data_IF_103691948541
#
_entry.id   IF_103691948541
#
_cell.length_a   1.000
_cell.length_b   1.000
_cell.length_c   1.000
_cell.angle_alpha   90.00
_cell.angle_beta   90.00
_cell.angle_gamma   90.00
#
_symmetry.space_group_name_H-M   'P 1'
#
loop_
_entity.id
_entity.type
_entity.pdbx_description
1 polymer ?
#
# COMPACT_ATOMS: atom_id res chain seq x y z
N UNK A 1 21.04 18.83 -28.29
CA UNK A 1 20.52 17.46 -27.61
C UNK A 1 20.77 17.74 -26.26
N UNK A 2 19.31 17.51 -25.51
CA UNK A 2 19.53 17.46 -24.20
C UNK A 2 20.23 15.91 -23.67
N UNK A 3 20.92 15.38 -23.05
CA UNK A 3 21.69 14.57 -22.48
C UNK A 3 20.71 13.04 -21.86
N UNK A 4 21.35 11.97 -22.28
CA UNK A 4 20.57 10.90 -21.49
C UNK A 4 21.63 10.52 -20.56
N UNK A 5 21.42 10.48 -19.26
CA UNK A 5 21.68 10.56 -17.96
C UNK A 5 22.19 8.60 -17.95
N UNK A 6 23.10 8.45 -18.25
CA UNK A 6 23.50 6.94 -18.02
C UNK A 6 23.14 6.67 -16.64
N UNK A 7 21.79 5.77 -16.76
CA UNK A 7 21.78 5.41 -14.78
C UNK A 7 23.01 4.07 -14.84
N UNK A 8 23.73 4.88 -13.65
CA UNK A 8 24.68 3.68 -13.35
C UNK A 8 23.93 2.61 -12.18
N UNK A 9 23.39 1.52 -12.93
CA UNK A 9 23.19 0.05 -11.93
C UNK A 9 23.93 -0.27 -11.16
N UNK A 10 24.36 0.72 -10.16
CA UNK A 10 25.07 -0.20 -8.87
C UNK A 10 24.63 -1.21 -8.56
N UNK A 11 25.60 -2.04 -7.71
CA UNK A 11 25.02 -3.28 -6.76
C UNK A 11 23.40 -3.48 -6.50
N UNK A 12 22.70 -4.64 -6.54
CA UNK A 12 21.69 -4.51 -5.97
C UNK A 12 21.58 -4.23 -4.67
N UNK A 13 20.46 -3.77 -4.03
CA UNK A 13 20.24 -4.20 -3.07
C UNK A 13 20.23 -6.01 -2.13
N UNK A 14 20.66 -6.07 -0.81
CA UNK A 14 20.29 -6.83 -0.43
C UNK A 14 19.07 -7.79 -0.40
N UNK A 15 17.81 -7.07 -0.50
CA UNK A 15 16.82 -7.66 -0.87
C UNK A 15 16.53 -8.37 -2.07
N UNK A 16 16.95 -7.00 -3.32
CA UNK A 16 17.08 -7.75 -4.45
C UNK A 16 17.33 -8.92 -4.95
N UNK A 17 18.83 -8.74 -4.39
CA UNK A 17 19.70 -9.89 -4.64
C UNK A 17 19.23 -11.06 -4.56
N UNK A 18 18.44 -11.24 -3.05
CA UNK A 18 17.91 -11.93 -2.39
C UNK A 18 16.62 -12.78 -3.07
N UNK A 19 15.90 -11.91 -3.71
CA UNK A 19 14.76 -12.50 -4.50
C UNK A 19 15.36 -12.90 -5.49
N UNK A 20 15.85 -12.26 -6.71
CA UNK A 20 16.58 -12.62 -8.12
C UNK A 20 17.24 -14.19 -7.41
N UNK A 21 17.67 -14.48 -6.21
CA UNK A 21 18.29 -15.80 -5.91
C UNK A 21 17.00 -16.85 -5.48
N UNK A 22 16.16 -16.19 -4.86
CA UNK A 22 14.92 -17.14 -4.44
C UNK A 22 14.23 -17.67 -5.01
N UNK A 23 13.81 -16.91 -6.40
CA UNK A 23 13.09 -16.93 -7.79
C UNK A 23 13.96 -17.99 -8.64
N UNK A 24 15.49 -17.60 -9.04
CA UNK A 24 16.17 -18.66 -9.58
C UNK A 24 16.06 -19.98 -9.43
N UNK A 25 16.36 -20.12 -7.90
CA UNK A 25 16.13 -21.68 -7.28
C UNK A 25 14.81 -22.24 -7.25
N UNK A 26 13.77 -21.76 -7.04
CA UNK A 26 12.56 -22.13 -7.37
C UNK A 26 11.75 -22.64 -8.23
N UNK A 27 12.38 -21.89 -9.75
CA UNK A 27 11.56 -22.01 -10.95
C UNK A 27 12.51 -22.60 -11.81
N UNK A 28 14.09 -23.30 -11.39
CA UNK A 28 15.17 -24.05 -11.43
C UNK A 28 15.60 -23.81 -13.38
N UNK A 29 15.61 -22.75 -13.75
CA UNK A 29 15.76 -21.96 -15.13
C UNK A 29 17.20 -20.81 -14.15
N UNK A 30 18.03 -20.39 -15.03
CA UNK A 30 18.95 -19.38 -15.35
C UNK A 30 18.38 -18.49 -15.29
N UNK A 31 17.91 -17.42 -14.09
CA UNK A 31 16.84 -16.53 -14.07
C UNK A 31 18.13 -15.32 -14.05
N UNK A 32 18.26 -14.79 -14.87
CA UNK A 32 18.65 -13.42 -14.86
C UNK A 32 18.30 -12.42 -15.52
N UNK A 33 17.74 -11.46 -14.59
CA UNK A 33 16.88 -10.06 -15.46
C UNK A 33 17.87 -8.95 -16.37
N UNK A 34 19.09 -9.42 -16.01
CA UNK A 34 19.97 -8.92 -16.55
C UNK A 34 20.74 -8.80 -18.03
N UNK A 35 20.48 -10.00 -18.41
CA UNK A 35 21.42 -10.63 -19.34
C UNK A 35 20.78 -10.59 -20.86
N UNK A 36 21.45 -10.14 -21.62
CA UNK A 36 21.39 -9.94 -23.09
C UNK A 36 21.75 -11.63 -24.14
N UNK A 37 21.85 -12.48 -22.94
CA UNK A 37 21.97 -13.88 -23.84
C UNK A 37 20.52 -14.47 -24.52
N UNK A 38 19.90 -14.24 -25.24
CA UNK A 38 18.44 -14.37 -25.73
C UNK A 38 18.36 -14.64 -27.48
N UNK A 39 19.11 -14.18 -27.96
CA UNK A 39 19.37 -15.00 -29.60
C UNK A 39 20.30 -15.97 -29.96
N UNK A 40 21.16 -16.09 -29.47
CA UNK A 40 22.26 -16.64 -29.53
C UNK A 40 21.61 -18.50 -28.95
N UNK A 41 21.36 -18.58 -27.94
CA UNK A 41 21.08 -19.87 -27.66
C UNK A 41 19.59 -20.19 -27.93
N UNK A 42 18.75 -19.39 -28.42
CA UNK A 42 17.65 -19.75 -29.07
C UNK A 42 17.72 -19.90 -30.63
N UNK A 43 18.54 -18.96 -30.89
CA UNK A 43 19.41 -19.96 -32.68
C UNK A 43 19.78 -21.14 -32.22
N UNK A 44 21.03 -21.35 -31.32
CA UNK A 44 21.57 -22.92 -31.37
C UNK A 44 20.62 -23.70 -30.83
N UNK A 45 19.34 -23.47 -30.27
CA UNK A 45 18.62 -24.53 -30.60
C UNK A 45 17.49 -24.91 -31.43
N UNK A 46 17.31 -23.76 -32.19
CA UNK A 46 16.34 -24.16 -33.46
C UNK A 46 17.33 -24.57 -34.42
N UNK A 47 17.97 -24.73 -34.35
CA UNK A 47 19.58 -25.21 -35.42
C UNK A 47 19.67 -26.60 -35.22
N UNK A 48 19.57 -26.94 -33.75
CA UNK A 48 19.77 -28.52 -32.88
C UNK A 48 18.81 -29.45 -33.55
N UNK A 49 17.04 -28.36 -33.87
CA UNK A 49 16.06 -28.84 -33.89
C UNK A 49 15.97 -29.20 -35.93
N UNK A 50 16.85 -28.11 -36.84
CA UNK A 50 16.56 -28.57 -38.11
C UNK A 50 17.55 -29.46 -38.28
N UNK A 51 18.65 -30.04 -37.76
CA UNK A 51 19.45 -31.12 -38.17
C UNK A 51 18.90 -32.23 -37.96
N UNK A 52 17.93 -32.36 -36.52
CA UNK A 52 17.01 -34.06 -36.13
C UNK A 52 15.95 -33.93 -37.10
N UNK A 53 15.54 -32.83 -37.99
CA UNK A 53 14.60 -32.73 -38.90
C UNK A 53 14.90 -33.15 -40.40
N UNK A 54 16.25 -33.31 -40.61
CA UNK A 54 16.83 -33.16 -41.70
C UNK A 54 17.41 -34.63 -42.59
N UNK A 55 16.63 -35.75 -40.95
CA UNK A 55 16.71 -37.26 -41.36
C UNK A 55 15.93 -38.01 -42.10
N UNK A 56 14.39 -36.91 -42.11
CA UNK A 56 12.83 -37.22 -42.29
C UNK A 56 12.73 -36.93 -43.67
N UNK A 57 12.20 -38.44 -44.48
CA UNK A 57 11.88 -38.22 -46.09
C UNK A 57 10.68 -37.55 -46.06
N UNK A 58 9.63 -37.23 -45.62
CA UNK A 58 9.03 -36.69 -46.01
C UNK A 58 8.69 -34.85 -45.42
N UNK A 59 8.98 -34.40 -46.74
CA UNK A 59 9.04 -33.26 -46.54
C UNK A 59 7.88 -32.43 -45.75
N UNK A 60 6.59 -32.77 -46.50
CA UNK A 60 5.49 -32.38 -45.56
C UNK A 60 5.66 -32.16 -43.87
N UNK A 61 6.05 -33.56 -43.33
CA UNK A 61 6.18 -33.32 -42.16
C UNK A 61 7.30 -32.55 -41.44
N UNK A 62 8.44 -32.79 -42.14
CA UNK A 62 9.88 -31.70 -41.53
C UNK A 62 9.38 -30.24 -41.70
N UNK A 63 8.64 -29.75 -42.90
CA UNK A 63 8.24 -28.28 -42.87
C UNK A 63 7.26 -28.10 -41.24
N UNK A 64 6.67 -29.26 -40.90
CA UNK A 64 5.65 -29.07 -39.74
C UNK A 64 6.27 -29.09 -38.92
N UNK A 65 7.23 -29.95 -38.62
CA UNK A 65 8.17 -30.14 -37.10
C UNK A 65 9.30 -28.84 -37.16
N UNK A 66 9.63 -28.17 -37.55
CA UNK A 66 9.84 -26.87 -38.38
C UNK A 66 9.25 -25.35 -37.80
N UNK A 67 8.07 -25.53 -38.08
CA UNK A 67 7.16 -24.69 -37.99
C UNK A 67 7.19 -24.67 -36.10
N UNK A 68 6.93 -26.00 -35.91
CA UNK A 68 6.45 -26.32 -34.54
C UNK A 68 7.78 -25.73 -33.48
N UNK A 69 8.78 -26.29 -34.03
CA UNK A 69 9.68 -25.94 -33.02
C UNK A 69 10.18 -24.52 -33.15
N UNK A 70 9.83 -23.73 -34.30
CA UNK A 70 10.25 -22.01 -34.35
C UNK A 70 8.90 -21.78 -33.52
N UNK A 71 7.90 -21.84 -33.42
CA UNK A 71 6.37 -21.38 -32.35
C UNK A 71 7.06 -21.87 -31.06
N UNK A 72 7.28 -22.87 -30.60
CA UNK A 72 7.68 -23.46 -28.97
C UNK A 72 9.11 -22.53 -28.85
N UNK A 73 9.84 -22.07 -29.85
CA UNK A 73 11.04 -21.31 -29.36
C UNK A 73 10.78 -20.18 -28.86
N UNK A 74 10.16 -19.49 -29.71
CA UNK A 74 9.38 -17.68 -29.62
C UNK A 74 8.79 -18.10 -28.68
N UNK A 75 7.47 -18.47 -28.25
CA UNK A 75 6.49 -18.69 -27.25
C UNK A 75 7.43 -18.75 -25.87
N UNK A 76 8.14 -19.61 -25.56
CA UNK A 76 9.08 -19.75 -24.32
C UNK A 76 9.96 -18.80 -23.83
N UNK A 77 10.50 -18.11 -25.48
CA UNK A 77 11.28 -16.82 -25.30
C UNK A 77 10.62 -15.61 -24.84
N UNK A 78 9.03 -15.59 -25.42
CA UNK A 78 8.17 -14.71 -24.80
C UNK A 78 8.20 -14.47 -23.78
N UNK A 79 7.69 -16.10 -23.02
CA UNK A 79 7.27 -16.03 -21.57
C UNK A 79 8.47 -15.83 -20.65
N UNK A 80 10.08 -16.11 -21.09
CA UNK A 80 11.23 -15.38 -20.48
C UNK A 80 10.97 -14.40 -20.05
N UNK A 81 11.40 -13.73 -21.09
CA UNK A 81 11.12 -12.12 -21.55
C UNK A 81 10.06 -11.61 -20.51
N UNK A 82 8.92 -11.88 -20.48
CA UNK A 82 7.56 -11.58 -19.60
C UNK A 82 7.86 -11.67 -18.14
N UNK A 83 8.33 -12.82 -17.68
CA UNK A 83 8.37 -13.38 -16.38
C UNK A 83 10.33 -12.08 -15.78
N UNK A 84 11.09 -12.00 -16.43
CA UNK A 84 11.72 -11.31 -16.50
C UNK A 84 11.42 -9.34 -16.10
N UNK A 85 10.74 -9.11 -17.30
CA UNK A 85 9.95 -7.62 -17.26
C UNK A 85 9.56 -7.22 -15.93
N UNK A 86 8.37 -8.35 -15.49
CA UNK A 86 7.51 -8.56 -14.03
C UNK A 86 8.69 -7.94 -13.61
N UNK A 87 9.84 -8.84 -13.46
CA UNK A 87 10.45 -9.22 -11.80
C UNK A 87 11.50 -7.82 -11.52
N UNK A 88 12.01 -7.16 -12.90
CA UNK A 88 12.62 -6.16 -13.22
C UNK A 88 11.78 -4.86 -12.47
N UNK A 89 10.60 -4.79 -12.69
CA UNK A 89 9.55 -3.82 -12.39
C UNK A 89 9.18 -4.13 -10.60
N UNK A 90 9.55 -5.26 -10.59
CA UNK A 90 9.24 -5.47 -9.00
C UNK A 90 10.34 -4.53 -7.73
N UNK A 91 11.76 -4.68 -8.76
CA UNK A 91 12.82 -4.90 -7.89
C UNK A 91 12.71 -3.14 -7.18
N UNK A 92 12.64 -2.07 -8.16
CA UNK A 92 12.47 -0.92 -7.54
C UNK A 92 11.80 -0.83 -6.33
N UNK A 93 10.58 -1.46 -6.55
CA UNK A 93 9.33 -1.43 -5.38
C UNK A 93 9.83 -2.61 -3.77
N UNK A 94 11.04 -3.02 -3.66
CA UNK A 94 10.94 -3.68 -2.32
C UNK A 94 11.83 -2.84 -1.09
N UNK A 95 11.65 -3.03 -0.18
CA UNK A 95 11.57 -1.89 1.12
C UNK A 95 13.03 -2.42 1.23
N UNK A 96 13.65 -2.29 2.35
CA UNK A 96 15.22 -2.47 2.82
C UNK A 96 14.90 -3.12 3.69
N UNK A 97 14.28 -3.62 4.51
CA UNK A 97 13.78 -4.82 5.50
C UNK A 97 12.73 -5.54 4.98
N UNK A 98 12.53 -5.76 3.36
CA UNK A 98 11.96 -7.11 2.55
C UNK A 98 12.86 -8.40 3.08
N UNK A 99 12.01 -9.38 3.09
CA UNK A 99 12.50 -10.80 3.23
C UNK A 99 11.99 -11.65 2.33
N UNK A 100 12.30 -11.67 1.00
CA UNK A 100 11.96 -12.78 -0.23
C UNK A 100 12.83 -14.29 0.36
N UNK A 101 13.49 -14.47 1.31
CA UNK A 101 13.66 -15.94 1.21
C UNK A 101 12.53 -16.54 2.19
N UNK A 102 11.89 -16.11 2.84
CA UNK A 102 10.66 -16.69 3.44
C UNK A 102 9.45 -16.64 2.52
N UNK A 103 9.68 -16.20 1.22
CA UNK A 103 8.22 -16.38 0.16
C UNK A 103 8.33 -18.28 -0.23
N UNK A 104 7.21 -18.77 -0.10
CA UNK A 104 6.75 -19.99 -0.21
C UNK A 104 7.38 -20.61 -1.57
N UNK A 105 8.03 -21.53 -2.06
CA UNK A 105 8.41 -22.23 -3.16
C UNK A 105 6.96 -22.25 -4.19
N UNK A 106 6.01 -22.75 -3.61
CA UNK A 106 5.13 -23.20 -4.32
C UNK A 106 3.89 -21.85 -5.10
N UNK A 107 4.13 -20.96 -3.76
CA UNK A 107 3.21 -19.60 -4.14
C UNK A 107 4.43 -19.25 -5.63
N UNK A 108 5.89 -19.09 -5.28
CA UNK A 108 6.65 -18.50 -6.69
C UNK A 108 6.38 -19.19 -8.09
N UNK A 109 6.07 -20.67 -7.72
CA UNK A 109 5.93 -21.09 -9.18
C UNK A 109 4.72 -21.16 -9.19
N UNK A 110 3.60 -20.62 -8.70
CA UNK A 110 2.57 -20.30 -9.02
C UNK A 110 1.99 -19.19 -9.93
N UNK A 111 2.94 -18.58 -8.80
CA UNK A 111 3.16 -16.64 -9.31
C UNK A 111 3.53 -16.88 -10.81
N UNK A 112 4.79 -17.42 -11.22
CA UNK A 112 5.59 -17.68 -12.49
C UNK A 112 5.12 -17.99 -13.28
N UNK A 113 4.22 -19.48 -13.39
CA UNK A 113 2.98 -19.81 -14.25
C UNK A 113 1.88 -18.99 -14.57
N UNK A 114 1.79 -18.23 -14.05
CA UNK A 114 0.30 -17.13 -13.99
C UNK A 114 1.14 -15.88 -15.19
N UNK A 115 2.37 -15.40 -14.81
CA UNK A 115 2.44 -14.20 -15.42
C UNK A 115 3.33 -13.99 -16.78
N UNK A 116 3.87 -15.33 -17.30
CA UNK A 116 4.30 -15.53 -18.02
C UNK A 116 3.47 -15.20 -19.39
N UNK A 117 2.62 -15.28 -19.30
CA UNK A 117 1.72 -15.16 -20.85
C UNK A 117 1.28 -13.20 -20.53
N UNK A 118 1.83 -12.84 -19.63
CA UNK A 118 1.55 -11.47 -20.06
C UNK A 118 2.72 -10.67 -20.48
N UNK A 119 1.94 -10.10 -21.44
CA UNK A 119 2.75 -9.18 -21.79
C UNK A 119 2.30 -7.31 -22.06
N UNK A 120 0.76 -7.63 -21.22
CA UNK A 120 0.69 -5.81 -21.60
C UNK A 120 1.54 -4.89 -20.41
N UNK A 121 2.12 -3.93 -20.66
CA UNK A 121 3.09 -3.07 -19.58
C UNK A 121 2.01 -3.12 -18.47
N UNK A 122 0.93 -2.51 -18.27
CA UNK A 122 0.23 -1.83 -17.40
C UNK A 122 -0.06 -3.07 -16.30
N UNK A 123 -0.67 -4.60 -16.92
CA UNK A 123 -1.02 -5.58 -16.52
C UNK A 123 0.67 -6.07 -15.53
N UNK A 124 1.29 -5.76 -16.43
CA UNK A 124 2.94 -6.39 -15.59
C UNK A 124 3.37 -5.58 -14.54
N UNK A 125 3.17 -3.91 -14.48
CA UNK A 125 2.89 -3.01 -13.12
C UNK A 125 2.27 -3.83 -11.97
N UNK A 126 0.77 -4.27 -11.96
CA UNK A 126 0.11 -5.41 -10.99
C UNK A 126 0.63 -6.00 -10.95
N UNK A 127 1.18 -7.42 -11.82
CA UNK A 127 2.09 -8.27 -11.43
C UNK A 127 3.22 -8.27 -10.41
N UNK A 128 4.26 -7.02 -11.27
CA UNK A 128 5.17 -6.42 -10.39
C UNK A 128 4.96 -6.09 -8.69
N UNK A 129 3.61 -5.24 -8.61
CA UNK A 129 3.37 -4.52 -7.30
C UNK A 129 2.91 -6.34 -6.13
N UNK A 130 2.15 -7.31 -7.07
CA UNK A 130 1.73 -8.80 -6.36
C UNK A 130 3.59 -9.53 -5.73
N UNK A 131 4.29 -9.03 -6.86
CA UNK A 131 5.86 -10.02 -6.86
C UNK A 131 6.19 -9.18 -5.81
N UNK A 132 6.59 -7.29 -5.48
CA UNK A 132 7.40 -6.73 -4.66
C UNK A 132 6.58 -6.89 -3.16
N UNK A 133 5.27 -6.93 -3.53
CA UNK A 133 4.36 -6.83 -1.74
C UNK A 133 4.42 -8.27 -0.89
N UNK A 134 4.35 -9.38 -1.86
CA UNK A 134 4.41 -10.92 -1.36
C UNK A 134 6.25 -10.92 -0.95
N UNK A 135 7.23 -9.93 -1.58
CA UNK A 135 8.68 -10.04 -1.04
C UNK A 135 8.78 -9.00 -0.23
N UNK A 136 8.26 -7.99 0.29
CA UNK A 136 7.93 -7.20 1.08
C UNK A 136 7.24 -7.85 2.25
N UNK A 137 6.09 -8.59 2.22
CA UNK A 137 5.50 -9.29 3.67
C UNK A 137 4.73 -10.53 3.26
N UNK A 138 5.94 -11.72 3.21
CA UNK A 138 5.36 -12.99 2.54
C UNK A 138 4.14 -13.63 3.37
N UNK A 139 2.80 -13.69 2.58
CA UNK A 139 1.75 -13.95 2.96
C UNK A 139 1.10 -13.60 2.68
N UNK A 140 0.95 -11.78 1.99
CA UNK A 140 0.36 -10.72 1.89
C UNK A 140 -0.37 -10.52 0.43
N UNK A 141 -0.21 -11.89 -0.14
CA UNK A 141 -0.77 -12.23 -1.61
C UNK A 141 -0.93 -13.59 -1.52
N UNK A 142 -2.42 -14.01 -1.37
CA UNK A 142 -2.50 -15.89 -1.63
C UNK A 142 -2.77 -16.04 -2.59
N UNK A 143 -1.91 -17.64 -3.54
CA UNK A 143 -2.19 -17.82 -4.30
C UNK A 143 -3.89 -18.17 -5.07
N UNK A 144 -4.35 -17.80 -4.29
CA UNK A 144 -6.20 -17.26 -5.27
C UNK A 144 -6.32 -16.15 -5.56
N UNK A 145 -5.68 -15.13 -4.76
CA UNK A 145 -5.65 -13.71 -5.34
C UNK A 145 -4.71 -13.90 -6.68
N UNK A 146 -3.47 -14.30 -6.68
CA UNK A 146 -2.64 -14.62 -8.15
C UNK A 146 -3.54 -14.87 -9.15
N UNK A 147 -4.01 -16.25 -8.56
CA UNK A 147 -5.12 -17.23 -10.11
C UNK A 147 -5.77 -15.81 -10.75
N UNK A 148 -6.69 -15.49 -9.44
CA UNK A 148 -7.74 -14.29 -9.96
C UNK A 148 -7.43 -12.97 -11.07
N UNK A 149 -6.10 -12.69 -10.38
CA UNK A 149 -5.60 -11.70 -11.17
C UNK A 149 -4.92 -12.09 -12.75
N UNK A 150 -4.75 -13.68 -13.16
CA UNK A 150 -4.45 -13.98 -14.37
C UNK A 150 -5.72 -14.00 -15.00
N UNK A 151 -6.99 -14.09 -14.77
CA UNK A 151 -8.41 -13.74 -15.05
C UNK A 151 -9.01 -12.65 -15.33
N UNK A 152 -7.68 -11.32 -14.81
CA UNK A 152 -8.44 -10.16 -15.33
C UNK A 152 -7.84 -9.55 -16.79
N UNK A 153 -8.49 -8.77 -17.59
CA UNK A 153 -8.44 -8.48 -18.39
C UNK A 153 -8.18 -6.74 -18.20
N UNK A 154 -7.06 -6.03 -18.93
CA UNK A 154 -7.01 -4.34 -18.63
C UNK A 154 -8.08 -3.67 -18.03
N UNK A 155 -9.13 -3.73 -18.83
CA UNK A 155 -10.43 -2.96 -18.73
C UNK A 155 -11.00 -3.54 -16.89
N UNK A 156 -10.51 -4.78 -16.55
CA UNK A 156 -11.41 -4.92 -15.59
C UNK A 156 -9.93 -4.53 -13.89
N UNK A 157 -9.19 -4.48 -14.61
CA UNK A 157 -8.07 -3.79 -13.68
C UNK A 157 -8.55 -2.25 -13.31
N UNK A 158 -8.49 -1.71 -14.23
CA UNK A 158 -8.69 -0.38 -14.56
C UNK A 158 -10.24 -0.16 -13.80
N UNK A 159 -11.61 -0.90 -13.86
CA UNK A 159 -12.43 -0.53 -13.27
C UNK A 159 -12.60 -0.82 -11.85
N UNK A 160 -11.91 -1.99 -11.20
CA UNK A 160 -11.69 -2.04 -10.28
C UNK A 160 -10.28 -0.98 -9.33
N UNK A 161 -9.42 -0.49 -10.29
CA UNK A 161 -8.89 0.90 -9.75
C UNK A 161 -9.62 1.99 -9.41
N UNK A 162 -10.64 2.50 -10.29
CA UNK A 162 -11.43 3.14 -10.13
C UNK A 162 -12.61 3.15 -8.97
N UNK A 163 -12.56 1.86 -8.79
CA UNK A 163 -13.63 1.90 -7.50
C UNK A 163 -13.15 2.05 -6.18
N UNK A 164 -11.91 1.51 -6.31
CA UNK A 164 -10.79 1.77 -4.91
C UNK A 164 -10.59 3.20 -5.08
N UNK A 165 -10.82 3.86 -6.01
CA UNK A 165 -10.46 5.81 -5.79
C UNK A 165 -11.74 6.06 -4.64
N UNK A 166 -12.97 5.14 -4.27
CA UNK A 166 -14.04 5.53 -3.19
C UNK A 166 -13.52 5.29 -1.94
N UNK A 167 -12.49 4.37 -1.79
CA UNK A 167 -12.21 3.59 -0.35
C UNK A 167 -11.64 4.61 0.35
N UNK A 168 -12.07 4.30 1.78
CA UNK A 168 -11.82 5.17 2.81
C UNK A 168 -10.96 3.92 3.88
N UNK A 169 -10.18 4.88 4.86
CA UNK A 169 -9.88 3.72 5.79
C UNK A 169 -10.44 3.59 7.03
N UNK A 170 -11.20 2.73 7.34
CA UNK A 170 -12.27 2.85 8.15
C UNK A 170 -11.56 1.14 9.31
N UNK A 171 -10.53 0.88 9.67
CA UNK A 171 -10.45 0.13 10.36
C UNK A 171 -9.72 -1.09 9.12
N UNK A 172 -10.17 -0.87 8.15
CA UNK A 172 -9.85 -2.03 7.01
C UNK A 172 -10.29 -0.77 5.74
N UNK A 173 -9.46 -1.32 4.09
CA UNK A 173 -9.87 -0.89 3.10
C UNK A 173 -11.27 -1.14 2.30
N UNK A 174 -12.44 0.28 2.32
CA UNK A 174 -13.60 -0.16 2.22
C UNK A 174 -14.13 0.96 1.18
N UNK A 175 -14.33 0.56 -0.34
CA UNK A 175 -14.82 1.59 -1.43
C UNK A 175 -16.26 1.68 -0.80
N UNK A 176 -16.78 3.16 -0.47
CA UNK A 176 -18.03 3.49 -0.08
C UNK A 176 -18.70 3.95 -1.19
N UNK A 177 -19.77 3.20 -1.35
CA UNK A 177 -20.69 2.93 -2.51
C UNK A 177 -22.03 3.31 -2.14
N UNK A 178 -22.62 4.54 -2.10
CA UNK A 178 -24.32 4.88 -1.29
C UNK A 178 -24.89 4.62 -2.46
N UNK A 179 -25.09 4.75 -3.85
CA UNK A 179 -25.64 5.31 -4.92
C UNK A 179 -25.33 4.51 -5.96
N UNK A 180 -25.89 3.93 -6.87
CA UNK A 180 -25.14 2.90 -7.94
C UNK A 180 -25.48 3.94 -9.08
N UNK A 181 -26.59 4.67 -8.52
CA UNK A 181 -26.99 6.01 -9.84
C UNK A 181 -26.34 7.61 -9.69
N UNK A 182 -25.61 7.69 -8.68
CA UNK A 182 -25.08 9.36 -8.48
C UNK A 182 -23.73 9.58 -9.12
N UNK A 183 -24.12 10.61 -10.16
CA UNK A 183 -22.95 10.73 -11.10
C UNK A 183 -21.48 10.99 -10.57
N UNK A 184 -21.07 10.85 -9.49
CA UNK A 184 -19.88 10.79 -8.59
C UNK A 184 -19.36 9.62 -8.96
N UNK A 185 -20.34 8.62 -8.80
CA UNK A 185 -19.58 6.67 -9.40
C UNK A 185 -19.60 6.75 -10.92
N UNK A 186 -20.82 7.04 -10.92
CA UNK A 186 -21.19 7.01 -12.86
C UNK A 186 -20.28 8.14 -13.75
N UNK A 187 -19.65 8.58 -13.32
CA UNK A 187 -18.49 9.65 -14.37
C UNK A 187 -17.66 8.62 -14.06
N UNK A 188 -17.33 7.69 -12.96
CA UNK A 188 -16.03 6.96 -13.59
C UNK A 188 -16.10 5.21 -13.80
N UNK A 189 -17.28 5.74 -14.14
CA UNK A 189 -17.54 4.44 -14.75
C UNK A 189 -18.09 3.06 -13.89
N UNK A 190 -18.46 3.20 -12.37
CA UNK A 190 -18.82 2.92 -11.44
C UNK A 190 -20.34 2.48 -11.21
N UNK A 191 -21.09 1.82 -11.91
CA UNK A 191 -22.14 1.28 -11.66
C UNK A 191 -22.57 0.06 -11.82
N UNK A 192 -24.11 -0.12 -11.16
CA UNK A 192 -25.04 -1.51 -11.30
C UNK A 192 -24.05 -2.45 -12.24
N UNK A 193 -24.00 -2.45 -13.14
CA UNK A 193 -23.00 -3.54 -14.13
C UNK A 193 -21.79 -3.43 -14.39
N UNK A 194 -21.10 -2.68 -13.83
CA UNK A 194 -19.73 -2.56 -13.27
C UNK A 194 -19.35 -3.34 -12.16
N UNK A 195 -20.42 -3.30 -10.77
CA UNK A 195 -20.11 -3.56 -9.40
C UNK A 195 -20.46 -5.54 -9.95
N UNK A 196 -20.89 -5.99 -10.70
CA UNK A 196 -21.88 -6.98 -11.13
C UNK A 196 -20.45 -7.66 -11.56
N UNK A 197 -19.77 -6.92 -12.33
CA UNK A 197 -18.99 -7.49 -13.03
C UNK A 197 -17.76 -7.94 -12.16
N UNK A 198 -17.17 -6.84 -11.13
CA UNK A 198 -16.10 -7.12 -10.01
C UNK A 198 -16.67 -7.85 -9.29
N UNK A 199 -17.75 -8.03 -9.10
CA UNK A 199 -18.35 -9.44 -8.09
C UNK A 199 -18.33 -10.58 -8.78
N UNK A 200 -18.53 -10.61 -9.96
CA UNK A 200 -18.21 -11.91 -10.45
C UNK A 200 -17.14 -12.67 -10.87
N UNK A 201 -16.19 -11.36 -11.08
CA UNK A 201 -14.47 -11.58 -10.78
C UNK A 201 -14.14 -12.30 -9.61
N UNK A 202 -14.71 -12.23 -8.70
CA UNK A 202 -14.31 -12.26 -6.89
C UNK A 202 -13.58 -11.01 -6.55
N UNK A 203 -13.49 -9.98 -7.01
CA UNK A 203 -12.83 -9.12 -5.95
C UNK A 203 -14.04 -8.01 -4.89
N UNK A 204 -15.31 -7.98 -5.88
CA UNK A 204 -15.96 -7.45 -4.38
C UNK A 204 -17.36 -8.43 -4.10
N UNK A 205 -18.28 -8.07 -2.97
CA UNK A 205 -19.17 -8.48 -2.58
C UNK A 205 -20.43 -6.92 -2.99
N UNK A 206 -21.30 -7.67 -3.50
CA UNK A 206 -22.04 -6.59 -4.35
C UNK A 206 -23.35 -6.38 -3.45
N UNK A 207 -24.14 -5.70 -3.02
CA UNK A 207 -25.71 -5.92 -2.73
C UNK A 207 -26.15 -4.64 -2.98
N UNK A 208 -26.58 -4.35 -3.78
CA UNK A 208 -27.69 -3.44 -4.29
C UNK A 208 -28.88 -2.84 -3.40
N UNK A 209 -29.09 -4.00 -2.81
CA UNK A 209 -31.15 -3.63 -2.37
C UNK A 209 -30.63 -2.98 -0.77
N UNK A 210 -29.84 -3.62 0.09
CA UNK A 210 -29.48 -3.91 1.64
C UNK A 210 -28.22 -3.08 1.90
N UNK A 211 -27.31 -3.46 0.86
CA UNK A 211 -26.11 -2.98 1.47
C UNK A 211 -25.73 -3.24 2.33
N UNK A 212 -24.35 -2.74 3.11
CA UNK A 212 -23.31 -3.38 4.34
C UNK A 212 -23.28 -2.29 5.30
N UNK A 213 -23.21 -2.91 6.52
CA UNK A 213 -22.84 -2.01 7.66
C UNK A 213 -21.71 -2.56 8.26
N UNK A 214 -21.03 -1.62 8.99
CA UNK A 214 -20.05 -1.39 10.15
C UNK A 214 -20.90 -1.52 11.20
N UNK A 215 -20.68 -2.54 12.07
CA UNK A 215 -21.35 -2.84 13.43
C UNK A 215 -20.33 -2.59 14.41
N UNK A 216 -20.77 -2.16 15.77
CA UNK A 216 -19.91 -2.39 16.80
C UNK A 216 -18.60 -1.56 17.04
N UNK A 217 -19.20 -0.12 16.12
CA UNK A 217 -18.72 1.11 16.17
C UNK A 217 -18.40 1.88 17.69
N UNK A 218 -17.33 2.38 17.86
CA UNK A 218 -17.16 3.04 19.45
C UNK A 218 -17.28 4.64 19.20
N UNK A 219 -17.62 5.11 20.20
CA UNK A 219 -18.47 6.25 20.21
C UNK A 219 -17.46 7.29 19.20
N UNK A 220 -16.17 7.44 19.12
CA UNK A 220 -15.03 8.05 18.55
C UNK A 220 -14.17 7.04 18.01
N UNK A 221 -14.09 7.45 16.81
CA UNK A 221 -12.86 6.48 15.82
C UNK A 221 -12.01 7.76 14.64
N UNK A 222 -10.79 7.39 14.46
CA UNK A 222 -10.15 7.78 13.16
C UNK A 222 -10.84 6.78 11.91
N UNK A 223 -10.80 8.26 11.08
CA UNK A 223 -10.82 7.46 9.34
C UNK A 223 -9.92 8.54 8.42
N UNK A 224 -9.52 7.55 7.46
CA UNK A 224 -8.68 8.39 6.37
C UNK A 224 -9.31 8.40 4.85
N UNK A 225 -8.78 9.08 4.43
CA UNK A 225 -9.23 9.02 2.98
C UNK A 225 -7.70 9.85 2.35
N UNK A 226 -6.79 8.49 1.30
CA UNK A 226 -5.60 9.06 0.57
C UNK A 226 -4.88 10.28 1.77
N UNK A 227 -4.26 9.82 2.40
CA UNK A 227 -3.49 10.71 3.53
C UNK A 227 -4.65 11.84 4.22
N UNK A 228 -5.63 12.12 4.03
CA UNK A 228 -6.33 12.68 4.80
C UNK A 228 -7.37 12.18 5.97
N UNK A 229 -6.43 12.72 7.26
CA UNK A 229 -7.77 12.45 8.28
C UNK A 229 -8.82 13.05 8.71
N UNK A 230 -9.95 12.27 9.01
CA UNK A 230 -11.16 12.94 9.92
C UNK A 230 -11.43 12.10 11.29
N UNK A 231 -12.10 12.69 12.06
CA UNK A 231 -12.36 11.96 13.62
C UNK A 231 -14.21 12.02 13.35
N UNK A 232 -14.55 10.77 13.38
CA UNK A 232 -16.12 10.71 13.70
C UNK A 232 -16.42 10.52 14.83
N UNK A 233 -17.31 11.11 14.81
CA UNK A 233 -18.36 10.97 16.77
C UNK A 233 -19.80 10.67 15.88
N UNK A 234 -19.83 9.37 16.78
CA UNK A 234 -21.13 8.96 16.67
C UNK A 234 -22.21 8.77 17.87
N UNK A 235 -23.61 8.57 17.96
CA UNK A 235 -24.39 9.14 18.94
C UNK A 235 -24.31 8.28 20.18
N UNK A 236 -23.88 7.11 20.15
CA UNK A 236 -24.26 6.22 21.37
C UNK A 236 -22.20 5.74 21.69
N UNK A 237 -22.28 5.55 22.77
CA UNK A 237 -20.85 5.69 23.33
C UNK A 237 -20.09 4.26 22.90
N UNK A 238 -20.91 3.02 22.26
CA UNK A 238 -20.21 1.82 22.24
C UNK A 238 -21.87 1.51 20.93
N UNK A 239 -21.68 0.37 20.19
CA UNK A 239 -22.18 -0.38 19.47
C UNK A 239 -23.09 -0.01 18.57
N UNK A 240 -22.34 1.41 17.76
CA UNK A 240 -22.93 2.12 16.70
C UNK A 240 -22.74 1.04 15.50
N UNK A 241 -23.81 1.98 14.89
CA UNK A 241 -24.00 0.97 13.33
C UNK A 241 -23.59 2.54 12.45
N UNK A 242 -22.68 2.06 11.09
CA UNK A 242 -22.20 3.02 10.30
C UNK A 242 -23.04 2.39 8.83
N UNK A 243 -23.52 2.61 7.87
CA UNK A 243 -23.92 2.50 6.49
C UNK A 243 -22.49 2.87 5.73
N UNK A 244 -22.16 1.52 5.01
CA UNK A 244 -21.15 1.55 4.37
C UNK A 244 -21.29 1.79 3.27
N UNK A 245 -22.13 1.06 2.33
CA UNK A 245 -22.87 1.24 1.47
C UNK A 245 -23.28 -0.13 0.62
N UNK A 246 -22.93 -0.21 -0.92
CA UNK A 246 -23.06 -1.41 -1.45
C UNK A 246 -22.00 -2.73 -1.93
N UNK A 247 -20.77 -1.95 -1.26
CA UNK A 247 -19.64 -3.11 -1.64
C UNK A 247 -18.92 -3.30 -0.44
N UNK A 248 -18.44 -4.72 -0.69
CA UNK A 248 -17.34 -4.79 0.16
C UNK A 248 -15.88 -5.53 -0.67
N UNK A 249 -15.31 -5.24 -0.09
CA UNK A 249 -13.87 -6.25 -0.88
C UNK A 249 -13.96 -6.92 0.16
N UNK A 250 -13.58 -8.42 -0.85
CA UNK A 250 -12.88 -9.54 -0.73
C UNK A 250 -11.61 -9.81 -0.43
N UNK A 251 -11.06 -10.77 0.51
CA UNK A 251 -10.21 -10.78 0.79
C UNK A 251 -8.85 -10.64 -0.55
N UNK A 252 -9.14 -11.26 -1.97
CA UNK A 252 -8.76 -10.62 -2.82
C UNK A 252 -8.76 -9.19 -3.51
N UNK A 253 -9.70 -8.87 -3.19
CA UNK A 253 -9.81 -7.02 -3.03
C UNK A 253 -9.18 -6.68 -1.90
N UNK A 254 -8.88 -6.52 -0.88
CA UNK A 254 -8.42 -6.14 0.06
C UNK A 254 -6.37 -6.02 -0.27
N UNK A 255 -6.27 -7.48 -0.51
CA UNK A 255 -4.92 -7.91 -1.36
C UNK A 255 -4.30 -7.25 -2.32
N UNK A 256 -5.38 -6.46 -2.82
CA UNK A 256 -5.47 -6.02 -4.42
C UNK A 256 -4.83 -4.07 -4.58
N UNK A 257 -6.00 -3.60 -3.67
CA UNK A 257 -6.64 -2.55 -3.61
C UNK A 257 -5.34 -1.73 -3.18
N UNK A 258 -4.25 -2.28 -2.57
CA UNK A 258 -3.11 -1.22 -1.56
C UNK A 258 -1.98 -0.91 -3.46
N UNK A 259 -1.85 -1.84 -4.03
CA UNK A 259 -1.06 -1.63 -5.13
C UNK A 259 -2.26 -1.71 -6.67
N UNK A 260 -3.17 -1.48 -6.75
CA UNK A 260 -4.21 -0.97 -8.05
C UNK A 260 -3.35 0.63 -8.64
N UNK A 261 -2.98 1.35 -7.64
CA UNK A 261 -2.57 2.31 -8.09
C UNK A 261 -3.77 3.65 -8.54
N UNK A 262 -4.55 3.13 -7.58
CA UNK A 262 -6.11 4.28 -7.21
C UNK A 262 -5.70 5.50 -6.93
N UNK A 263 -6.43 6.26 -6.76
CA UNK A 263 -6.30 8.07 -6.67
C UNK A 263 -7.42 8.74 -5.68
N UNK A 264 -7.73 9.48 -5.32
CA UNK A 264 -8.65 10.10 -4.66
C UNK A 264 -9.34 10.99 -5.95
N UNK A 265 -10.71 10.71 -5.58
CA UNK A 265 -11.74 11.46 -6.29
C UNK A 265 -12.05 12.59 -5.90
N UNK A 266 -12.28 13.53 -6.65
CA UNK A 266 -12.18 14.59 -6.54
C UNK A 266 -14.06 15.27 -6.19
N UNK A 267 -14.41 15.82 -4.98
CA UNK A 267 -15.21 16.16 -4.21
C UNK A 267 -15.73 15.18 -3.91
N UNK A 268 -15.14 13.26 -3.49
CA UNK A 268 -16.20 12.69 -3.05
C UNK A 268 -15.45 12.33 -1.73
N UNK A 269 -14.67 13.45 -0.82
CA UNK A 269 -14.50 13.40 0.60
C UNK A 269 -15.47 14.00 0.88
N UNK A 270 -15.94 15.37 0.52
CA UNK A 270 -17.23 16.63 0.92
C UNK A 270 -18.49 15.51 0.94
N UNK A 271 -18.51 14.83 -0.41
CA UNK A 271 -19.71 13.95 -0.60
C UNK A 271 -20.27 13.21 0.26
N UNK A 272 -18.86 12.04 1.11
CA UNK A 272 -19.05 10.92 1.98
C UNK A 272 -19.50 11.97 3.48
N UNK A 273 -18.70 13.24 3.72
CA UNK A 273 -19.17 13.90 4.88
C UNK A 273 -20.59 14.52 5.21
N UNK A 274 -20.86 15.31 3.87
CA UNK A 274 -22.61 15.05 4.01
C UNK A 274 -23.31 13.79 4.17
N UNK A 275 -22.81 13.24 3.57
CA UNK A 275 -23.40 11.59 3.51
C UNK A 275 -23.83 11.35 5.34
N UNK A 276 -22.67 11.33 5.92
CA UNK A 276 -22.30 10.79 7.51
C UNK A 276 -22.83 12.25 8.18
N UNK A 277 -23.11 13.46 7.51
CA UNK A 277 -23.29 14.65 9.10
C UNK A 277 -24.94 14.08 9.31
N UNK A 278 -25.59 13.28 8.03
CA UNK A 278 -26.73 12.89 8.13
C UNK A 278 -27.52 12.37 10.00
N UNK A 279 -26.35 11.35 9.84
CA UNK A 279 -26.34 9.92 10.97
C UNK A 279 -25.35 9.82 11.89
N UNK A 280 -24.95 11.20 12.14
CA UNK A 280 -23.78 11.44 13.12
C UNK A 280 -23.07 12.61 13.54
N UNK A 281 -22.81 12.96 14.87
CA UNK A 281 -22.33 14.07 15.05
C UNK A 281 -20.83 14.44 14.35
N UNK A 282 -20.98 15.12 13.16
CA UNK A 282 -19.35 15.58 12.21
C UNK A 282 -19.11 16.92 13.54
N UNK A 283 -18.09 16.42 14.04
CA UNK A 283 -17.62 17.62 14.50
C UNK A 283 -17.29 19.16 13.50
N UNK A 284 -17.73 20.20 13.78
CA UNK A 284 -17.90 21.26 12.93
C UNK A 284 -16.37 20.93 12.21
N UNK A 285 -16.80 21.31 10.71
CA UNK A 285 -14.96 21.51 9.87
C UNK A 285 -14.14 22.25 10.77
N UNK A 286 -12.95 21.15 10.90
CA UNK A 286 -11.64 21.95 11.42
C UNK A 286 -11.25 23.08 9.57
N UNK A 287 -11.42 24.71 9.57
CA UNK A 287 -11.44 25.51 8.67
C UNK A 287 -10.63 25.12 7.62
N UNK A 288 -11.07 25.00 6.61
CA UNK A 288 -10.11 24.97 5.48
C UNK A 288 -8.64 25.92 5.23
N UNK A 289 -7.67 25.27 5.34
CA UNK A 289 -6.54 26.00 5.43
C UNK A 289 -6.24 27.23 4.06
N UNK A 290 -7.33 27.18 3.07
CA UNK A 290 -7.09 27.97 1.47
C UNK A 290 -8.44 29.01 2.06
N UNK A 291 -8.94 29.24 2.86
CA UNK A 291 -9.93 30.64 2.96
C UNK A 291 -9.99 31.12 4.22
N UNK A 292 -8.98 32.38 4.45
CA UNK A 292 -8.67 33.03 5.74
C UNK A 292 -9.71 33.97 5.78
N UNK A 293 -10.77 33.10 6.51
CA UNK A 293 -11.04 34.02 7.98
C UNK A 293 -10.97 35.18 8.93
N UNK A 294 -11.27 36.24 9.14
CA UNK A 294 -10.61 37.35 9.99
C UNK A 294 -9.92 36.54 11.08
N UNK A 295 -8.88 36.17 11.64
CA UNK A 295 -8.62 35.62 12.32
C UNK A 295 -8.87 36.93 13.59
N UNK A 296 -9.25 36.09 14.65
CA UNK A 296 -9.19 36.84 15.82
C UNK A 296 -8.12 36.53 16.62
N UNK A 297 -7.52 37.42 17.64
CA UNK A 297 -6.49 37.83 18.28
C UNK A 297 -6.33 36.27 19.06
N UNK A 298 -7.76 35.65 19.63
CA UNK A 298 -7.95 34.60 20.67
C UNK A 298 -7.79 33.34 19.73
N UNK A 299 -7.32 33.25 18.67
CA UNK A 299 -7.15 31.81 17.86
C UNK A 299 -5.19 32.01 17.22
N UNK A 300 -4.98 33.01 16.74
CA UNK A 300 -3.61 33.55 16.98
C UNK A 300 -2.81 33.07 17.83
N UNK A 301 -3.05 33.91 19.34
CA UNK A 301 -2.99 32.87 20.64
C UNK A 301 -2.59 31.89 20.87
N UNK A 302 -3.41 30.86 20.16
CA UNK A 302 -3.69 29.53 20.77
C UNK A 302 -3.09 28.60 19.26
N UNK A 303 -3.20 29.59 18.54
CA UNK A 303 -1.81 28.47 17.34
C UNK A 303 -0.67 28.96 17.76
N UNK A 304 0.22 29.90 17.96
CA UNK A 304 1.25 30.48 18.94
C UNK A 304 1.90 29.58 19.83
N UNK A 305 0.56 29.45 20.51
CA UNK A 305 0.33 27.93 21.72
C UNK A 305 0.89 26.80 21.13
N UNK A 306 0.21 26.07 20.49
CA UNK A 306 0.76 25.26 19.70
C UNK A 306 1.98 24.35 19.01
N UNK A 307 2.45 25.64 18.47
CA UNK A 307 3.21 25.73 17.97
C UNK A 307 4.69 25.62 18.72
N UNK A 308 5.04 26.68 19.58
CA UNK A 308 5.38 26.36 20.68
C UNK A 308 5.80 25.00 21.49
N UNK A 309 4.68 24.29 21.84
CA UNK A 309 4.36 23.19 22.53
C UNK A 309 4.99 22.10 21.51
N UNK A 310 4.60 22.52 20.31
CA UNK A 310 5.53 21.04 19.03
C UNK A 310 6.78 21.15 19.08
N UNK A 311 7.89 22.36 19.40
CA UNK A 311 9.05 22.68 19.41
C UNK A 311 9.76 22.30 20.23
N UNK A 312 9.00 22.31 21.62
CA UNK A 312 9.57 21.90 22.72
C UNK A 312 9.45 20.48 22.56
N UNK A 313 7.99 19.63 22.60
CA UNK A 313 7.99 18.17 22.38
C UNK A 313 9.44 17.82 21.48
N UNK A 314 9.21 18.31 20.37
CA UNK A 314 10.31 17.95 19.67
C UNK A 314 12.21 17.92 20.07
N UNK A 315 12.27 18.82 20.66
CA UNK A 315 13.61 19.20 21.56
C UNK A 315 13.51 17.75 22.75
N UNK A 316 12.68 17.80 23.48
CA UNK A 316 12.69 16.73 24.54
C UNK A 316 12.97 15.48 23.90
N UNK A 317 11.93 15.04 22.68
CA UNK A 317 12.48 13.94 22.02
C UNK A 317 13.78 13.70 21.82
N UNK A 318 14.38 15.04 21.18
CA UNK A 318 15.93 14.60 20.44
C UNK A 318 17.03 14.76 22.13
N UNK A 319 16.74 14.95 22.75
CA UNK A 319 17.33 14.99 24.38
C UNK A 319 16.99 13.69 25.30
N UNK A 320 15.47 12.92 24.93
CA UNK A 320 15.54 11.76 25.73
C UNK A 320 16.28 10.71 25.74
N UNK A 321 17.41 10.29 24.83
CA UNK A 321 18.05 9.26 25.21
C UNK A 321 19.07 9.71 25.87
N UNK A 322 19.73 10.71 25.84
CA UNK A 322 20.84 11.49 26.46
C UNK A 322 20.56 11.80 28.25
N UNK A 323 19.20 12.43 28.50
CA UNK A 323 18.45 12.51 29.49
C UNK A 323 18.36 11.06 30.51
N UNK A 324 17.80 9.93 29.74
CA UNK A 324 17.70 8.60 30.35
C UNK A 324 19.04 8.41 30.92
N UNK A 325 20.02 8.41 30.35
CA UNK A 325 21.78 7.89 30.42
C UNK A 325 21.56 8.93 31.50
N UNK A 326 21.28 10.01 31.54
CA UNK A 326 22.52 10.92 32.80
C UNK A 326 20.99 10.63 34.23
N UNK A 327 19.81 10.76 34.26
CA UNK A 327 18.58 10.58 35.01
C UNK A 327 17.77 9.47 34.31
N UNK A 328 18.12 8.27 34.60
CA UNK A 328 17.13 7.04 34.60
C UNK A 328 16.15 7.18 35.79
N UNK A 329 14.96 6.20 35.24
CA UNK A 329 14.26 6.43 36.20
C UNK A 329 13.17 7.72 36.68
N UNK A 330 14.00 8.57 36.06
CA UNK A 330 13.16 10.00 36.61
C UNK A 330 12.36 10.87 35.90
N UNK A 331 11.90 11.93 36.50
CA UNK A 331 10.56 12.94 35.52
C UNK A 331 11.19 13.78 34.96
N UNK A 332 11.08 14.04 33.62
CA UNK A 332 11.67 15.40 33.14
C UNK A 332 10.79 16.41 32.95
N UNK A 333 10.53 17.88 32.96
CA UNK A 333 9.90 18.61 32.29
C UNK A 333 10.80 19.93 31.63
N UNK A 334 10.36 19.54 30.37
CA UNK A 334 10.90 20.98 29.73
C UNK A 334 10.20 21.97 29.18
N UNK A 335 10.31 23.14 29.62
CA UNK A 335 9.09 24.48 29.66
C UNK A 335 9.97 25.54 28.87
N UNK A 336 8.90 26.27 28.32
CA UNK A 336 9.54 26.95 27.30
C UNK A 336 10.35 27.65 27.43
N UNK A 337 12.00 28.04 26.71
CA UNK A 337 12.78 28.53 26.62
C UNK A 337 13.87 27.28 26.72
N UNK A 338 13.74 26.54 26.92
CA UNK A 338 14.08 24.67 27.19
C UNK A 338 14.87 24.84 28.08
N UNK A 339 14.34 25.35 29.19
CA UNK A 339 14.55 24.79 30.57
C UNK A 339 14.24 23.55 31.05
N UNK A 340 15.35 22.49 31.79
CA UNK A 340 14.46 21.03 31.61
C UNK A 340 14.61 20.82 33.46
N UNK A 341 13.51 20.50 34.34
CA UNK A 341 13.37 20.56 35.49
C UNK A 341 13.42 18.56 35.48
N UNK A 342 13.94 18.55 36.61
CA UNK A 342 14.48 16.46 36.73
C UNK A 342 13.98 15.86 38.66
N UNK A 343 12.74 15.39 38.40
CA UNK A 343 12.26 15.04 39.92
C UNK A 343 12.34 13.73 40.21
N UNK A 344 12.15 12.92 40.74
CA UNK A 344 12.18 11.33 41.27
C UNK A 344 10.84 10.67 41.33
N UNK A 345 9.75 11.77 40.79
CA UNK A 345 8.40 11.87 41.39
C UNK A 345 7.64 12.68 40.46
N UNK A 346 6.59 12.30 39.97
CA UNK A 346 5.61 13.19 39.32
C UNK A 346 5.03 14.56 40.24
N UNK A 347 4.83 13.97 41.51
CA UNK A 347 4.60 15.47 42.52
C UNK A 347 5.37 16.26 42.71
N UNK A 348 6.78 15.49 42.82
CA UNK A 348 7.81 16.94 43.11
C UNK A 348 7.84 17.97 41.79
N UNK A 349 7.94 16.67 40.67
CA UNK A 349 8.02 17.17 39.67
C UNK A 349 6.85 18.70 39.37
N UNK A 350 5.66 18.43 39.83
CA UNK A 350 4.41 19.06 39.89
C UNK A 350 4.95 20.14 40.88
N UNK A 351 5.21 20.34 41.75
CA UNK A 351 5.42 21.06 42.92
C UNK A 351 6.54 22.23 42.43
N UNK A 352 7.68 21.24 42.16
CA UNK A 352 8.60 22.95 41.47
C UNK A 352 7.81 23.25 40.45
N UNK A 353 7.04 22.65 39.46
CA UNK A 353 6.16 23.73 38.19
C UNK A 353 5.55 24.89 38.81
N UNK A 354 4.87 24.72 40.10
CA UNK A 354 3.97 25.09 40.56
C UNK A 354 4.64 26.68 41.11
N UNK A 355 5.90 26.17 42.65
CA UNK A 355 6.56 26.96 42.72
C UNK A 355 6.78 28.52 41.63
N UNK A 356 7.57 28.18 40.71
CA UNK A 356 7.92 28.80 39.55
C UNK A 356 6.71 28.93 38.57
N UNK A 357 5.32 29.10 38.73
CA UNK A 357 4.15 29.72 37.98
C UNK A 357 4.35 28.92 36.57
N UNK A 358 4.58 27.86 36.24
CA UNK A 358 5.11 27.35 35.04
C UNK A 358 3.61 26.06 34.75
N UNK A 359 2.80 25.92 35.61
CA UNK A 359 1.35 24.76 35.72
C UNK A 359 1.42 24.78 34.52
N UNK A 360 0.92 26.19 34.26
CA UNK A 360 -0.19 26.46 33.33
C UNK A 360 0.67 27.26 31.61
N UNK A 361 1.18 27.00 31.66
CA UNK A 361 2.10 26.89 30.40
C UNK A 361 2.16 25.74 29.44
N UNK A 362 3.11 25.66 28.30
CA UNK A 362 3.14 24.52 27.41
C UNK A 362 4.59 23.87 27.98
N UNK A 363 4.10 23.26 28.84
CA UNK A 363 5.26 22.07 29.63
C UNK A 363 5.16 20.65 28.62
N UNK A 364 6.34 19.94 28.10
CA UNK A 364 6.58 18.80 28.02
C UNK A 364 6.91 17.63 29.17
N UNK A 365 6.07 16.91 29.47
CA UNK A 365 6.35 16.13 30.65
C UNK A 365 7.03 14.60 29.77
N UNK A 366 7.99 14.44 30.77
CA UNK A 366 7.88 12.64 29.86
C UNK A 366 9.06 12.09 30.59
N UNK A 367 8.67 10.48 31.40
CA UNK A 367 9.37 9.63 32.16
C UNK A 367 10.52 9.28 31.43
N UNK A 368 11.78 9.02 31.94
CA UNK A 368 13.21 8.98 31.07
C UNK A 368 13.31 7.23 31.74
N UNK A 369 12.39 6.58 31.37
CA UNK A 369 12.28 5.24 31.44
C UNK A 369 14.12 4.22 30.99
N UNK A 370 14.76 3.70 31.97
CA UNK A 370 16.21 3.01 31.49
C UNK A 370 15.57 1.51 31.03
N UNK A 371 14.40 1.19 30.88
CA UNK A 371 14.12 -0.02 30.32
C UNK A 371 12.67 0.28 29.81
N UNK A 372 12.55 0.76 28.45
CA UNK A 372 11.55 1.18 27.92
C UNK A 372 10.26 -0.30 27.18
N UNK A 373 9.84 -0.78 28.44
CA UNK A 373 8.58 -1.61 27.30
C UNK A 373 8.54 -1.74 25.96
N UNK A 374 8.98 -2.82 24.89
CA UNK A 374 8.80 -2.39 23.63
C UNK A 374 7.87 -1.94 23.31
N UNK A 375 7.66 -1.00 22.31
CA UNK A 375 6.48 -0.75 21.82
C UNK A 375 6.29 -1.93 21.07
N UNK A 376 4.76 -2.46 20.68
CA UNK A 376 4.22 -3.25 20.01
C UNK A 376 3.58 -2.68 19.31
N UNK A 377 4.26 -2.23 18.14
CA UNK A 377 3.55 -1.69 17.53
C UNK A 377 2.72 -2.05 16.43
#
# INVERSE_FOLDING_TARGET
>A
MPGFSLVNVGALSKPADTLVTKISNAIGRHFDPRQEIRMAEAQARADRIRRVGAEETDIEIAILRDRAAYRFANEEMTKQLNMESITEKALPRLDDKANPDAMENDWIMNFFDKCRMVSDEDMQQIWAGILAGEANNPGSFSRRTVNLVADLDKRDAELFRNLCGFAWMIGSLRPLVFDTHHEIYNGRGINFGSLSQLETLGLIHFNDISGFKILHLPKRFNISYYGKLAALELPADDGNELQEGKVLLTRAGLELAPICGSTPVEGFFEYVYDRWAEVSLVPPRDPDPAKPESVTNDTEAKIEGLLEYRELASQMRRQVVLLTEQYPDQWAAMVPGGELFIAGTMDELLAVLDEKNLRDGNVVIEFLDSNPTPLVL
#
